data_IF_448472381573
#
_entry.id   IF_448472381573
#
_cell.length_a   1.000
_cell.length_b   1.000
_cell.length_c   1.000
_cell.angle_alpha   90.00
_cell.angle_beta   90.00
_cell.angle_gamma   90.00
#
_symmetry.space_group_name_H-M   'P 1'
#
loop_
_entity.id
_entity.type
_entity.pdbx_description
1 polymer ?
#
# COMPACT_ATOMS: atom_id res chain seq x y z
N UNK A 1 23.18 -13.07 -8.42
CA UNK A 1 23.11 -13.78 -7.29
C UNK A 1 22.80 -12.52 -6.36
N UNK A 2 21.55 -12.06 -5.48
CA UNK A 2 21.62 -11.27 -4.65
C UNK A 2 22.90 -10.65 -3.48
N UNK A 3 23.91 -10.04 -3.30
CA UNK A 3 24.22 -9.80 -2.23
C UNK A 3 23.85 -8.36 -1.73
N UNK A 4 23.35 -8.71 -0.02
CA UNK A 4 23.08 -7.35 0.39
C UNK A 4 23.48 -6.98 1.89
N UNK A 5 24.46 -6.91 2.37
CA UNK A 5 24.99 -6.50 3.70
C UNK A 5 24.99 -5.34 3.93
N UNK A 6 24.30 -4.43 4.29
CA UNK A 6 24.07 -2.77 4.93
C UNK A 6 24.05 -1.67 3.81
N UNK A 7 23.70 -1.54 3.11
CA UNK A 7 22.88 -0.49 2.42
C UNK A 7 21.63 -0.67 1.95
N UNK A 8 20.83 0.53 2.34
CA UNK A 8 19.19 0.56 1.76
C UNK A 8 19.50 0.74 0.32
N UNK A 9 19.30 -0.28 -0.36
CA UNK A 9 19.00 -0.67 -1.93
C UNK A 9 19.22 -1.77 -2.33
N UNK A 10 18.36 -1.69 -3.50
CA UNK A 10 18.59 -3.14 -4.18
C UNK A 10 19.71 -2.63 -5.40
N UNK A 11 20.57 -3.47 -5.39
CA UNK A 11 21.88 -3.82 -6.79
C UNK A 11 21.43 -4.79 -7.54
N UNK A 12 21.38 -3.92 -8.51
CA UNK A 12 21.11 -4.85 -10.01
C UNK A 12 22.40 -5.04 -10.89
N UNK A 13 23.25 -6.07 -11.13
CA UNK A 13 23.88 -6.02 -11.90
C UNK A 13 23.84 -7.40 -13.21
N UNK A 14 23.77 -6.56 -14.22
CA UNK A 14 23.54 -7.64 -15.37
C UNK A 14 25.20 -7.51 -16.34
N UNK A 15 25.17 -8.87 -16.84
CA UNK A 15 26.30 -9.08 -17.48
C UNK A 15 26.19 -9.32 -19.14
N UNK A 16 26.76 -8.79 -19.61
CA UNK A 16 25.89 -7.92 -20.97
C UNK A 16 27.52 -9.08 -22.20
N UNK A 17 27.55 -9.68 -22.91
CA UNK A 17 28.00 -10.52 -23.86
C UNK A 17 27.92 -9.93 -25.22
N UNK A 18 28.70 -9.31 -25.83
CA UNK A 18 28.58 -9.15 -27.59
C UNK A 18 29.24 -10.40 -27.87
N UNK A 19 28.33 -10.89 -29.16
CA UNK A 19 29.13 -11.37 -30.11
C UNK A 19 29.47 -10.70 -31.48
N UNK A 20 31.32 -10.89 -32.03
CA UNK A 20 31.41 -10.33 -32.87
C UNK A 20 31.10 -10.58 -34.48
N UNK A 21 30.04 -9.38 -35.06
CA UNK A 21 30.15 -8.82 -35.95
C UNK A 21 29.07 -9.14 -36.90
N UNK A 22 28.10 -8.39 -37.31
CA UNK A 22 27.50 -8.13 -38.30
C UNK A 22 27.35 -6.64 -37.67
N UNK A 23 27.46 -5.43 -39.04
CA UNK A 23 27.86 -4.13 -38.70
C UNK A 23 26.15 -3.65 -38.07
N UNK A 24 25.82 -3.79 -37.47
CA UNK A 24 24.97 -3.21 -36.05
C UNK A 24 24.80 -1.56 -36.66
N UNK A 25 24.37 -1.32 -37.11
CA UNK A 25 23.36 0.29 -37.39
C UNK A 25 23.63 0.69 -36.16
N UNK A 26 24.44 1.74 -35.84
CA UNK A 26 24.98 2.40 -34.67
C UNK A 26 23.89 3.29 -34.56
N UNK A 27 22.34 3.10 -34.34
CA UNK A 27 21.78 4.09 -33.70
C UNK A 27 22.12 4.45 -32.23
N UNK A 28 22.70 5.90 -32.61
CA UNK A 28 22.77 7.32 -31.91
C UNK A 28 22.05 6.60 -30.43
N UNK A 29 21.70 5.89 -29.22
CA UNK A 29 21.19 6.27 -28.15
C UNK A 29 20.90 7.08 -27.59
N UNK A 30 20.00 7.85 -27.48
CA UNK A 30 19.85 9.57 -26.77
C UNK A 30 20.84 9.01 -25.66
N UNK A 31 21.40 10.10 -25.37
CA UNK A 31 22.62 9.99 -23.84
C UNK A 31 21.50 10.21 -22.78
N UNK A 32 21.16 9.17 -22.07
CA UNK A 32 20.62 9.03 -20.71
C UNK A 32 20.41 10.01 -20.07
N UNK A 33 19.27 11.33 -20.22
CA UNK A 33 19.88 12.53 -19.07
C UNK A 33 19.60 12.46 -17.46
N UNK A 34 20.40 11.81 -17.00
CA UNK A 34 20.25 11.65 -15.44
C UNK A 34 18.89 13.04 -14.99
N UNK A 35 18.04 12.68 -14.55
CA UNK A 35 16.96 13.55 -13.69
C UNK A 35 16.66 13.26 -12.19
N UNK A 36 17.44 14.19 -11.38
CA UNK A 36 17.17 14.30 -9.82
C UNK A 36 15.85 14.38 -9.68
N UNK A 37 15.25 13.55 -8.93
CA UNK A 37 13.61 13.56 -8.39
C UNK A 37 14.03 12.89 -7.25
N UNK A 38 13.44 14.24 -6.35
CA UNK A 38 13.32 13.76 -5.00
C UNK A 38 12.31 12.98 -4.65
N UNK A 39 11.93 11.70 -4.29
CA UNK A 39 11.05 11.50 -3.29
C UNK A 39 11.18 11.84 -2.32
N UNK A 40 9.86 12.44 -1.82
CA UNK A 40 9.99 12.69 -0.53
C UNK A 40 9.42 11.35 0.39
N UNK A 41 9.88 10.38 1.95
CA UNK A 41 9.42 10.12 2.50
C UNK A 41 8.42 10.51 2.90
N UNK A 42 7.34 9.41 2.76
CA UNK A 42 5.73 9.76 3.09
C UNK A 42 5.59 8.52 3.72
N UNK A 43 4.60 8.67 4.92
CA UNK A 43 3.86 7.36 5.52
C UNK A 43 2.75 7.15 5.11
N UNK A 44 2.68 5.80 4.45
CA UNK A 44 1.77 5.12 4.22
C UNK A 44 0.31 5.53 5.02
N UNK A 45 -0.84 5.93 4.12
CA UNK A 45 -2.07 5.87 5.08
C UNK A 45 -2.32 4.60 5.39
N UNK A 46 -3.04 4.15 6.51
CA UNK A 46 -3.46 3.10 6.96
C UNK A 46 -4.08 2.62 5.83
N UNK A 47 -4.05 0.86 5.33
CA UNK A 47 -4.82 0.51 4.10
C UNK A 47 -6.42 0.86 4.08
N UNK A 48 -6.52 0.69 5.62
CA UNK A 48 -7.96 0.44 6.00
C UNK A 48 -8.90 1.79 6.35
N UNK A 49 -8.15 2.69 6.21
CA UNK A 49 -8.48 4.11 6.87
C UNK A 49 -7.90 5.22 5.24
N UNK A 50 -7.81 4.80 3.91
CA UNK A 50 -7.22 5.42 3.48
C UNK A 50 -7.89 7.17 3.08
N UNK A 51 -8.56 7.44 3.25
CA UNK A 51 -9.18 8.54 2.67
C UNK A 51 -10.54 9.20 4.41
N UNK A 52 -10.03 10.21 4.19
CA UNK A 52 -10.95 10.71 5.72
C UNK A 52 -12.41 11.98 5.02
N UNK A 53 -13.21 11.62 5.02
CA UNK A 53 -14.29 12.18 4.96
C UNK A 53 -14.54 13.79 4.87
N UNK A 54 -15.16 14.96 4.19
CA UNK A 54 -15.05 16.38 4.81
C UNK A 54 -16.45 16.57 4.56
N UNK A 55 -17.00 17.34 5.66
CA UNK A 55 -18.25 17.75 5.96
C UNK A 55 -18.49 18.60 4.99
N UNK A 56 -19.78 19.21 4.92
CA UNK A 56 -20.81 19.92 3.80
C UNK A 56 -20.06 21.36 3.72
N UNK A 57 -19.54 21.91 5.12
CA UNK A 57 -18.96 22.83 5.57
C UNK A 57 -17.46 23.20 5.61
N UNK A 58 -16.85 21.96 4.87
CA UNK A 58 -15.55 21.73 5.08
C UNK A 58 -14.54 21.33 6.52
N UNK A 59 -15.50 20.72 7.39
CA UNK A 59 -14.50 19.88 8.90
C UNK A 59 -14.57 18.69 8.49
N UNK A 60 -13.39 18.42 8.71
CA UNK A 60 -13.16 16.73 8.57
C UNK A 60 -14.50 16.29 9.14
N UNK A 61 -14.81 14.96 8.97
CA UNK A 61 -15.52 14.25 9.96
C UNK A 61 -14.64 12.84 10.11
N UNK A 62 -14.91 12.39 11.91
CA UNK A 62 -14.62 11.22 11.84
C UNK A 62 -15.78 9.62 10.89
N UNK A 63 -15.49 10.18 9.91
CA UNK A 63 -15.69 8.81 8.85
C UNK A 63 -14.38 8.65 7.69
N UNK A 64 -14.29 7.61 7.84
CA UNK A 64 -12.63 7.18 6.91
C UNK A 64 -13.83 6.17 5.58
N UNK A 65 -12.94 6.15 5.03
CA UNK A 65 -13.43 4.99 3.49
C UNK A 65 -11.84 4.87 2.81
N UNK A 66 -12.17 3.35 2.53
CA UNK A 66 -11.04 2.61 1.94
C UNK A 66 -11.29 2.10 0.64
N UNK A 67 -11.40 2.40 -0.65
CA UNK A 67 -11.70 1.34 -1.29
C UNK A 67 -11.92 -0.20 -1.78
N UNK A 68 -12.66 -0.73 -2.28
CA UNK A 68 -12.57 -2.12 -1.93
C UNK A 68 -12.06 -2.84 -2.90
N UNK A 69 -10.49 -2.69 -3.45
CA UNK A 69 -9.36 -2.66 -4.03
C UNK A 69 -8.26 -2.40 -3.93
N UNK A 70 -7.13 -2.67 -4.72
CA UNK A 70 -5.52 -2.16 -4.55
C UNK A 70 -5.49 -2.32 -2.68
N UNK A 71 -4.41 -1.47 -2.39
CA UNK A 71 -3.91 -1.98 -1.19
C UNK A 71 -4.55 -2.90 -0.04
N UNK A 72 -6.31 -2.48 0.22
CA UNK A 72 -6.93 -3.07 1.15
C UNK A 72 -7.39 -4.45 0.39
N UNK A 73 -7.43 -4.62 -0.36
CA UNK A 73 -7.75 -6.20 -1.24
C UNK A 73 -6.81 -6.95 -1.05
N UNK A 74 -5.32 -6.07 -1.33
CA UNK A 74 -4.01 -6.84 -0.96
C UNK A 74 -3.71 -7.71 0.54
N UNK A 75 -4.31 -6.74 0.98
CA UNK A 75 -4.12 -6.81 2.63
C UNK A 75 -4.35 -8.36 2.92
N UNK A 76 -5.63 -8.47 2.58
CA UNK A 76 -6.70 -9.82 2.92
C UNK A 76 -7.18 -10.43 2.11
N UNK A 77 -6.32 -10.39 0.71
CA UNK A 77 -6.05 -11.51 -0.26
C UNK A 77 -6.64 -13.03 0.32
N UNK A 78 -5.41 -13.41 1.19
CA UNK A 78 -5.86 -14.71 1.50
C UNK A 78 -6.64 -14.99 2.58
N UNK A 79 -7.71 -14.23 3.09
CA UNK A 79 -8.24 -14.39 4.01
C UNK A 79 -9.99 -15.17 3.02
N UNK A 80 -9.87 -16.09 2.48
CA UNK A 80 -10.41 -16.89 1.63
C UNK A 80 -11.60 -18.00 2.17
N UNK A 81 -13.19 -17.87 2.32
CA UNK A 81 -14.19 -18.56 2.90
C UNK A 81 -14.77 -19.14 1.45
N UNK A 82 -15.17 -20.38 1.34
CA UNK A 82 -15.99 -20.78 0.15
C UNK A 82 -15.13 -19.86 -0.93
N UNK A 83 -14.02 -20.12 -1.19
CA UNK A 83 -13.82 -19.58 -2.72
C UNK A 83 -13.51 -18.43 -2.76
N UNK A 84 -13.95 -17.27 -1.93
CA UNK A 84 -13.97 -16.08 -2.53
C UNK A 84 -13.11 -15.10 -1.56
N UNK A 85 -12.75 -13.95 -1.62
CA UNK A 85 -12.00 -13.00 -0.59
C UNK A 85 -13.47 -12.91 0.09
N UNK A 86 -12.87 -13.12 1.46
CA UNK A 86 -14.19 -12.14 2.53
C UNK A 86 -13.45 -11.15 3.76
N UNK A 87 -13.64 -10.02 3.57
CA UNK A 87 -12.93 -9.53 4.63
C UNK A 87 -13.28 -9.73 5.96
N UNK A 88 -12.18 -10.05 6.30
CA UNK A 88 -12.01 -10.55 7.82
C UNK A 88 -12.78 -10.07 9.22
N UNK A 89 -13.17 -10.67 9.72
CA UNK A 89 -14.03 -10.12 11.06
C UNK A 89 -12.59 -9.27 11.77
N UNK A 90 -11.86 -9.49 11.68
CA UNK A 90 -10.51 -8.84 12.40
C UNK A 90 -10.48 -7.14 11.74
N UNK A 91 -10.29 -7.66 10.64
CA UNK A 91 -10.35 -6.02 9.76
C UNK A 91 -11.12 -4.98 9.82
N UNK A 92 -12.35 -5.01 10.14
CA UNK A 92 -13.59 -4.56 11.11
C UNK A 92 -12.96 -4.00 12.41
N UNK A 93 -12.48 -4.83 13.38
CA UNK A 93 -12.32 -4.36 14.52
C UNK A 93 -10.88 -3.05 14.09
N UNK A 94 -9.72 -3.54 13.51
CA UNK A 94 -8.76 -2.51 13.04
C UNK A 94 -9.00 -1.48 12.34
N UNK A 95 -10.15 -1.20 11.34
CA UNK A 95 -10.93 -0.19 11.24
C UNK A 95 -11.29 1.08 11.85
N UNK A 96 -12.07 -0.16 13.02
CA UNK A 96 -12.52 0.90 14.54
C UNK A 96 -11.52 1.26 15.00
N UNK A 97 -10.38 0.60 15.19
CA UNK A 97 -9.13 0.75 16.21
C UNK A 97 -8.54 2.18 15.17
N UNK A 98 -8.26 1.79 14.27
CA UNK A 98 -7.09 2.72 13.09
C UNK A 98 -7.89 4.06 13.05
N UNK A 99 -9.07 4.21 13.16
CA UNK A 99 -10.30 5.59 12.90
C UNK A 99 -9.98 6.28 14.27
N UNK A 100 -10.37 5.18 15.21
CA UNK A 100 -10.19 5.90 17.03
C UNK A 100 -8.51 6.83 17.01
N UNK A 101 -7.51 5.98 16.32
CA UNK A 101 -6.22 6.78 16.78
C UNK A 101 -5.44 7.39 15.93
N UNK A 102 -6.40 7.86 14.80
CA UNK A 102 -6.18 8.73 13.80
C UNK A 102 -7.45 10.44 14.28
N UNK A 103 -8.43 10.48 15.10
CA UNK A 103 -9.21 11.31 15.84
C UNK A 103 -8.62 11.59 17.06
N UNK A 104 -8.04 10.55 17.88
CA UNK A 104 -7.80 10.81 19.36
C UNK A 104 -6.89 11.47 19.49
N UNK A 105 -6.08 11.47 18.62
CA UNK A 105 -4.60 12.16 18.82
C UNK A 105 -3.76 11.64 19.87
N UNK A 106 -3.08 10.23 20.32
CA UNK A 106 -2.57 9.90 21.08
C UNK A 106 -2.88 9.25 21.93
N UNK A 107 -4.25 8.44 22.21
CA UNK A 107 -4.98 6.99 22.93
C UNK A 107 -4.05 6.43 22.48
N UNK A 108 -3.52 5.99 23.39
CA UNK A 108 -2.81 4.65 23.39
C UNK A 108 -3.38 2.76 23.53
N UNK A 109 -4.59 2.90 23.47
CA UNK A 109 -5.43 1.58 23.14
C UNK A 109 -7.08 1.91 23.19
N UNK A 110 -7.59 1.42 22.24
CA UNK A 110 -8.61 1.09 21.91
C UNK A 110 -9.47 -0.21 22.70
N UNK A 111 -10.84 -0.08 22.88
CA UNK A 111 -11.28 -1.42 23.58
C UNK A 111 -12.65 -1.32 22.43
N UNK A 112 -12.48 -2.14 21.97
CA UNK A 112 -14.04 -2.78 20.97
C UNK A 112 -14.90 -3.29 21.91
N UNK A 113 -15.90 -2.96 21.97
CA UNK A 113 -16.94 -4.15 22.96
C UNK A 113 -18.19 -4.36 22.15
N UNK A 114 -18.80 -5.46 22.04
CA UNK A 114 -20.29 -5.99 21.69
C UNK A 114 -20.41 -6.12 20.43
N UNK A 115 -18.92 -6.14 19.72
CA UNK A 115 -18.69 -6.53 17.99
C UNK A 115 -19.96 -7.29 17.51
N UNK A 116 -20.91 -7.48 15.99
CA UNK A 116 -21.17 -8.17 15.58
C UNK A 116 -21.27 -7.83 14.30
N UNK A 117 -20.87 -9.58 13.80
CA UNK A 117 -20.89 -9.38 11.92
C UNK A 117 -21.91 -10.27 11.69
N UNK A 118 -22.99 -9.06 10.70
CA UNK A 118 -24.49 -9.44 10.36
C UNK A 118 -24.56 -10.11 9.13
N UNK A 119 -23.61 -10.01 8.45
CA UNK A 119 -22.91 -10.21 7.05
C UNK A 119 -21.98 -10.41 6.23
N UNK A 120 -21.64 -11.09 5.44
CA UNK A 120 -19.87 -11.30 5.05
C UNK A 120 -19.56 -10.34 4.42
N UNK A 121 -18.68 -9.49 3.90
CA UNK A 121 -18.35 -8.32 3.08
C UNK A 121 -17.45 -9.29 1.83
N UNK A 122 -18.00 -9.64 0.58
CA UNK A 122 -17.69 -9.82 -0.54
C UNK A 122 -16.73 -9.07 -0.87
N UNK A 123 -15.09 -9.25 -1.32
CA UNK A 123 -14.41 -8.74 -2.26
C UNK A 123 -13.79 -9.51 -3.39
#
# INVERSE_FOLDING_TARGET
GVSSFGYSGTIVHTVVQAAVSTPMDVHTVPGLKYSRKRYGWREVPHPLIQSRSVGADGAAEDSFVSPASGPLVALVADHIVGGHIVFPGAGYLEMACAALASVAGGAKAAAVRRAFFLQPLML
#
